data_IF_021809777480
#
_entry.id   IF_021809777480
#
_cell.length_a   1.000
_cell.length_b   1.000
_cell.length_c   1.000
_cell.angle_alpha   90.00
_cell.angle_beta   90.00
_cell.angle_gamma   90.00
#
_symmetry.space_group_name_H-M   'P 1'
#
loop_
_entity.id
_entity.type
_entity.pdbx_description
1 polymer ?
#
# COMPACT_ATOMS: atom_id res chain seq x y z
N UNK A 1 -4.83 7.57 18.99
CA UNK A 1 -3.87 8.89 18.51
C UNK A 1 -4.28 10.32 19.16
N UNK A 2 -3.58 11.13 19.14
CA UNK A 2 -3.79 12.42 19.43
C UNK A 2 -3.31 13.53 18.98
N UNK A 3 -4.39 14.53 19.13
CA UNK A 3 -3.96 16.08 18.41
C UNK A 3 -3.82 16.71 19.14
N UNK A 4 -2.27 17.21 19.69
CA UNK A 4 -1.89 18.22 20.60
C UNK A 4 -2.28 17.23 22.29
N UNK A 5 -2.90 17.81 23.26
CA UNK A 5 -3.16 17.08 24.79
C UNK A 5 -4.39 16.46 24.12
N UNK A 6 -5.30 16.33 23.32
CA UNK A 6 -6.71 15.78 23.20
C UNK A 6 -6.28 14.44 22.18
N UNK A 7 -7.07 13.36 22.73
CA UNK A 7 -6.82 11.81 22.04
C UNK A 7 -8.13 12.50 21.67
N UNK A 8 -7.91 11.68 20.14
CA UNK A 8 -9.51 12.19 19.08
C UNK A 8 -9.66 10.84 18.41
N UNK A 9 -8.81 9.77 18.82
CA UNK A 9 -9.25 8.48 18.17
C UNK A 9 -8.67 7.03 18.86
N UNK A 10 -9.54 5.92 19.24
CA UNK A 10 -9.12 4.88 19.78
C UNK A 10 -9.43 3.91 18.32
N UNK A 11 -8.64 3.59 17.64
CA UNK A 11 -8.96 2.42 16.38
C UNK A 11 -9.70 2.98 15.45
N UNK A 12 -9.64 4.57 14.71
CA UNK A 12 -10.06 4.94 13.28
C UNK A 12 -9.42 4.85 12.84
N UNK A 13 -9.04 4.58 11.53
CA UNK A 13 -8.19 4.60 10.23
C UNK A 13 -8.50 5.99 9.36
N UNK A 14 -9.50 7.08 9.61
CA UNK A 14 -10.01 7.54 9.30
C UNK A 14 -9.99 9.46 10.30
N UNK A 15 -9.52 10.34 9.90
CA UNK A 15 -8.89 11.29 10.54
C UNK A 15 -9.30 12.80 10.04
N UNK A 16 -9.82 13.64 10.64
CA UNK A 16 -10.66 15.33 9.81
C UNK A 16 -9.84 16.26 10.78
N UNK A 17 -8.45 16.89 10.19
CA UNK A 17 -7.92 17.84 11.10
C UNK A 17 -7.78 19.14 10.77
N UNK A 18 -9.05 20.14 11.79
CA UNK A 18 -9.37 21.25 11.67
C UNK A 18 -8.27 22.52 11.17
N UNK A 19 -7.47 22.79 10.12
CA UNK A 19 -6.37 24.07 9.92
C UNK A 19 -6.75 24.86 9.26
N UNK A 20 -5.65 26.49 10.19
CA UNK A 20 -5.89 27.71 9.84
C UNK A 20 -4.59 28.20 9.63
N UNK A 21 -4.73 29.39 8.41
CA UNK A 21 -3.49 29.85 8.30
C UNK A 21 -2.83 30.42 9.15
N UNK A 22 -1.19 30.32 9.28
CA UNK A 22 -0.61 30.18 10.31
C UNK A 22 -0.49 29.17 11.06
N UNK A 23 -0.91 28.05 11.08
CA UNK A 23 -0.68 26.90 12.14
C UNK A 23 0.37 26.07 11.06
N UNK A 24 0.76 24.70 11.68
CA UNK A 24 1.96 23.88 11.46
C UNK A 24 1.17 22.20 11.58
N UNK A 25 1.00 21.94 11.51
CA UNK A 25 0.36 20.41 11.70
C UNK A 25 2.22 19.45 11.61
N UNK A 26 2.09 18.70 12.53
CA UNK A 26 3.64 17.82 12.95
C UNK A 26 3.52 16.36 13.13
N UNK A 27 3.07 15.25 12.09
CA UNK A 27 3.08 14.36 12.48
C UNK A 27 4.62 13.27 12.91
N UNK A 28 4.03 12.84 14.11
CA UNK A 28 5.07 12.41 15.10
C UNK A 28 4.64 10.41 14.78
N UNK A 29 6.21 9.81 14.98
CA UNK A 29 6.03 8.41 14.92
C UNK A 29 6.37 8.34 16.68
N UNK A 30 5.21 7.83 17.45
CA UNK A 30 5.39 7.57 18.81
C UNK A 30 5.59 6.33 19.31
N UNK A 31 6.20 5.38 18.45
CA UNK A 31 6.53 3.69 18.28
C UNK A 31 7.71 3.70 16.54
N UNK A 32 8.96 3.55 17.54
CA UNK A 32 10.29 3.54 15.91
C UNK A 32 9.73 1.80 15.67
N UNK A 33 9.09 1.12 15.84
CA UNK A 33 8.78 0.41 14.97
C UNK A 33 7.44 0.31 13.81
N UNK A 34 6.64 0.82 14.15
CA UNK A 34 4.81 0.95 13.20
C UNK A 34 5.22 1.57 12.54
N UNK A 35 5.48 3.26 12.44
CA UNK A 35 4.89 4.19 11.45
C UNK A 35 5.48 4.34 10.42
N UNK A 36 5.54 4.35 9.30
CA UNK A 36 6.54 4.92 7.97
C UNK A 36 6.22 5.37 6.96
N UNK A 37 6.43 6.83 6.75
CA UNK A 37 6.13 7.67 6.09
C UNK A 37 4.56 8.11 5.55
N UNK A 38 4.36 9.45 5.61
CA UNK A 38 3.15 9.90 5.24
C UNK A 38 2.98 10.51 3.74
N UNK A 39 2.58 11.00 2.62
CA UNK A 39 1.92 10.90 2.07
C UNK A 39 0.68 11.82 1.83
N UNK A 40 0.93 13.19 1.27
CA UNK A 40 -0.11 13.87 0.79
C UNK A 40 -0.10 13.66 -0.45
N UNK A 41 -1.36 13.00 -1.01
CA UNK A 41 -1.77 12.75 -2.94
C UNK A 41 -1.13 14.31 -3.71
N UNK A 42 -0.35 14.44 -4.02
CA UNK A 42 0.11 15.55 -5.42
C UNK A 42 0.04 16.61 -5.17
N UNK A 43 1.05 17.67 -5.29
CA UNK A 43 1.22 18.94 -5.96
C UNK A 43 1.54 19.68 -5.06
N UNK A 44 1.87 21.15 -5.50
CA UNK A 44 1.98 22.48 -4.75
C UNK A 44 0.23 22.93 -4.23
N UNK A 45 -0.37 22.21 -2.76
CA UNK A 45 -1.53 22.77 -2.56
C UNK A 45 -1.78 23.63 -2.20
N UNK A 46 -2.61 24.97 -2.91
CA UNK A 46 -2.80 26.02 -2.21
C UNK A 46 -3.26 26.47 -1.07
N UNK A 47 -2.42 26.93 -0.07
CA UNK A 47 -2.58 27.15 1.69
C UNK A 47 -2.11 25.71 2.80
N UNK A 48 -0.86 24.82 1.83
CA UNK A 48 -0.27 24.09 2.66
C UNK A 48 1.04 23.73 2.00
N UNK A 49 1.79 23.83 2.48
CA UNK A 49 3.21 23.80 2.02
C UNK A 49 3.92 22.32 3.18
N UNK A 50 4.59 21.40 2.29
CA UNK A 50 5.61 20.42 3.39
C UNK A 50 6.63 21.08 3.36
N UNK A 51 6.85 20.72 4.37
CA UNK A 51 9.01 21.57 4.80
C UNK A 51 9.73 20.39 5.59
N UNK A 52 9.42 19.42 5.65
CA UNK A 52 10.36 18.17 5.60
C UNK A 52 11.53 17.86 4.58
N UNK A 53 10.36 18.16 3.22
CA UNK A 53 11.31 17.33 2.38
C UNK A 53 11.00 15.84 2.01
N UNK A 54 10.15 15.41 3.57
CA UNK A 54 9.97 14.11 3.26
C UNK A 54 8.69 13.54 2.41
N UNK A 55 7.87 14.14 1.18
CA UNK A 55 6.84 14.15 0.30
C UNK A 55 7.39 12.86 0.04
N UNK A 56 6.83 11.51 -0.17
CA UNK A 56 7.06 10.50 -0.75
C UNK A 56 7.93 9.57 -0.16
N UNK A 57 8.76 9.69 0.71
CA UNK A 57 9.19 9.02 1.11
C UNK A 57 9.14 8.58 2.63
N UNK A 58 9.80 7.21 2.40
CA UNK A 58 9.38 6.40 3.66
C UNK A 58 10.80 6.71 4.75
N UNK A 59 10.36 7.48 5.59
CA UNK A 59 11.14 7.66 6.80
C UNK A 59 11.50 6.06 7.61
N UNK A 60 12.83 6.02 7.49
CA UNK A 60 12.87 4.94 8.51
C UNK A 60 13.75 5.19 9.60
N UNK A 61 13.05 5.08 10.54
CA UNK A 61 13.58 5.60 12.04
C UNK A 61 15.04 5.09 12.92
N UNK A 62 15.40 3.84 11.97
CA UNK A 62 16.56 3.68 11.97
C UNK A 62 18.10 4.29 11.75
N UNK A 63 17.39 5.61 10.68
CA UNK A 63 18.59 6.06 10.00
C UNK A 63 19.18 6.73 11.01
N UNK A 64 20.36 6.49 11.22
CA UNK A 64 21.63 7.26 12.42
C UNK A 64 21.58 8.15 12.64
N UNK A 65 21.32 8.92 13.98
CA UNK A 65 21.84 10.27 14.30
C UNK A 65 20.88 11.12 15.09
N UNK A 66 19.01 10.21 15.19
CA UNK A 66 18.01 11.27 16.24
C UNK A 66 18.16 10.80 18.13
N UNK A 67 18.60 11.55 18.58
CA UNK A 67 18.92 11.40 20.00
C UNK A 67 17.32 10.86 20.55
N UNK A 68 17.94 9.90 21.69
CA UNK A 68 16.75 8.51 22.42
C UNK A 68 15.69 9.63 22.51
N UNK A 69 15.96 10.62 22.99
CA UNK A 69 14.93 11.82 23.42
C UNK A 69 14.40 12.52 22.47
N UNK A 70 14.07 12.30 21.75
CA UNK A 70 13.43 13.36 20.51
C UNK A 70 12.39 11.74 19.79
N UNK A 71 11.05 11.61 19.93
CA UNK A 71 9.99 11.44 18.71
C UNK A 71 10.39 11.47 17.11
N UNK A 72 10.62 10.62 16.04
CA UNK A 72 10.73 11.15 14.91
C UNK A 72 9.69 11.96 14.35
N UNK A 73 10.08 13.03 13.91
CA UNK A 73 9.13 13.86 12.92
C UNK A 73 8.97 12.69 11.82
N UNK A 74 8.04 12.89 11.22
CA UNK A 74 7.58 12.02 10.27
C UNK A 74 7.04 12.93 9.16
N UNK A 75 6.33 14.10 9.39
CA UNK A 75 5.93 15.62 8.23
C UNK A 75 6.11 16.23 9.43
N UNK A 76 5.73 17.48 8.51
CA UNK A 76 5.86 18.83 8.60
C UNK A 76 5.12 19.67 7.69
N UNK A 77 3.66 19.99 8.08
CA UNK A 77 2.98 20.82 6.54
C UNK A 77 2.97 22.87 7.67
N UNK A 78 3.42 23.17 6.93
CA UNK A 78 2.82 24.89 7.19
C UNK A 78 1.36 25.15 6.64
N UNK A 79 0.35 25.51 7.37
CA UNK A 79 -1.14 25.79 6.54
C UNK A 79 -0.85 27.18 6.24
N UNK A 80 -0.27 27.69 4.63
CA UNK A 80 0.22 29.23 4.29
C UNK A 80 -1.11 30.18 3.94
N UNK A 81 -2.01 29.25 3.53
CA UNK A 81 -3.49 30.06 3.74
C UNK A 81 -4.32 29.40 3.32
N UNK A 82 -5.76 29.95 3.31
CA UNK A 82 -7.02 29.54 3.96
C UNK A 82 -7.09 28.02 2.78
N UNK A 83 -7.22 27.08 3.26
CA UNK A 83 -7.87 25.89 2.28
C UNK A 83 -8.99 25.85 1.38
N UNK A 84 -9.35 25.87 0.25
CA UNK A 84 -10.48 26.25 -1.03
C UNK A 84 -11.13 24.69 -0.75
N UNK A 85 -10.51 23.66 -0.20
CA UNK A 85 -10.95 22.04 -0.06
C UNK A 85 -10.18 21.54 0.80
N UNK A 86 -10.68 20.57 1.30
CA UNK A 86 -10.19 19.19 2.20
C UNK A 86 -9.35 18.59 1.09
N UNK A 87 -8.09 18.83 1.80
CA UNK A 87 -6.83 18.14 1.42
C UNK A 87 -6.64 16.99 2.11
N UNK A 88 -6.75 15.59 0.95
CA UNK A 88 -6.51 14.37 1.71
C UNK A 88 -5.12 14.40 1.62
N UNK A 89 -4.76 13.31 2.92
CA UNK A 89 -3.41 12.97 3.42
C UNK A 89 -3.42 11.48 3.78
N UNK A 90 -2.54 10.25 3.47
CA UNK A 90 -2.34 9.00 3.22
C UNK A 90 -1.00 8.54 3.85
N UNK A 91 -0.97 8.15 5.21
CA UNK A 91 0.21 7.72 5.30
C UNK A 91 0.21 5.91 5.41
N UNK A 92 1.58 5.34 5.41
CA UNK A 92 1.43 4.21 5.68
C UNK A 92 2.19 3.68 6.87
N UNK A 93 2.30 2.72 7.36
CA UNK A 93 2.80 2.03 8.67
C UNK A 93 3.25 0.36 8.64
N UNK A 94 3.93 -0.13 9.04
CA UNK A 94 3.83 -2.03 9.12
C UNK A 94 2.39 -2.14 9.73
N UNK A 95 1.35 -2.34 8.54
CA UNK A 95 0.12 -3.42 8.95
C UNK A 95 -1.18 -1.82 9.17
N UNK A 96 -0.66 -0.67 8.98
CA UNK A 96 -2.00 0.16 8.89
C UNK A 96 -1.79 1.17 7.39
N UNK A 97 -2.86 1.55 7.31
CA UNK A 97 -2.70 3.07 6.58
C UNK A 97 -3.70 4.28 7.04
N UNK A 98 -2.98 4.79 7.33
CA UNK A 98 -3.51 6.26 7.79
C UNK A 98 -4.03 6.76 6.62
N UNK A 99 -5.57 7.34 6.78
CA UNK A 99 -5.76 8.67 6.28
C UNK A 99 -6.67 9.20 6.66
N UNK A 100 -6.92 10.53 5.95
CA UNK A 100 -7.23 12.07 6.52
C UNK A 100 -7.17 13.10 5.72
N UNK A 101 -8.03 13.81 5.99
CA UNK A 101 -8.66 15.15 5.31
C UNK A 101 -7.57 16.49 6.13
N UNK A 102 -6.55 17.58 6.09
CA UNK A 102 -7.32 18.98 6.24
C UNK A 102 -8.27 19.46 5.97
N UNK A 103 -8.95 20.00 7.12
CA UNK A 103 -10.37 20.53 6.67
C UNK A 103 -10.09 22.00 7.13
N UNK A 104 -11.08 22.95 6.52
CA UNK A 104 -11.22 24.23 7.33
C UNK A 104 -11.23 24.38 8.85
N UNK A 105 -10.73 24.99 9.27
CA UNK A 105 -11.30 25.47 10.94
C UNK A 105 -11.84 26.41 10.94
N UNK A 106 -13.19 26.11 12.32
CA UNK A 106 -13.49 27.62 12.15
C UNK A 106 -12.54 28.48 12.75
N UNK A 107 -13.48 30.20 11.99
CA UNK A 107 -12.42 31.22 12.46
C UNK A 107 -12.57 31.31 13.86
N UNK A 108 -11.65 31.19 14.97
CA UNK A 108 -11.63 31.66 16.29
C UNK A 108 -11.76 33.42 16.83
N UNK A 109 -13.13 33.66 17.25
CA UNK A 109 -12.90 34.84 17.76
C UNK A 109 -11.50 35.82 16.96
N UNK A 110 -11.35 37.17 17.30
CA UNK A 110 -9.63 37.97 17.14
C UNK A 110 -9.10 37.99 18.60
N UNK A 111 -9.41 37.42 19.20
CA UNK A 111 -8.70 37.36 20.57
C UNK A 111 -7.59 36.71 20.78
N UNK A 112 -7.31 35.69 20.12
CA UNK A 112 -6.50 34.21 20.14
C UNK A 112 -5.66 34.28 18.72
N UNK A 113 -5.01 35.51 18.56
CA UNK A 113 -3.52 35.25 17.60
C UNK A 113 -2.50 34.51 18.08
N UNK A 114 -2.65 33.13 18.25
CA UNK A 114 -1.32 32.51 19.05
C UNK A 114 -0.29 32.38 17.88
N UNK A 115 0.13 32.91 17.42
CA UNK A 115 1.55 32.70 16.72
C UNK A 115 2.28 31.42 16.68
N UNK A 116 2.16 30.43 15.87
CA UNK A 116 2.60 29.15 16.20
C UNK A 116 1.86 28.16 16.73
N UNK A 117 0.73 28.11 16.58
CA UNK A 117 0.48 26.59 17.11
C UNK A 117 0.30 25.69 16.44
N UNK A 118 1.39 25.05 17.26
CA UNK A 118 1.81 23.66 16.57
C UNK A 118 0.60 22.47 16.74
N UNK A 119 0.29 21.67 15.46
CA UNK A 119 -0.89 20.52 16.01
C UNK A 119 -0.10 19.39 16.46
N UNK A 120 0.08 18.74 16.94
CA UNK A 120 1.10 17.36 17.14
C UNK A 120 0.29 16.84 16.95
N UNK A 121 -0.04 15.50 15.45
CA UNK A 121 -0.21 14.12 15.38
C UNK A 121 0.57 13.30 15.63
N UNK A 122 0.43 12.14 17.33
CA UNK A 122 0.83 11.56 17.29
C UNK A 122 0.31 10.21 16.69
N UNK A 123 1.30 9.27 16.21
CA UNK A 123 0.81 8.01 15.88
C UNK A 123 1.31 6.97 17.26
N UNK A 124 0.93 6.20 18.00
CA UNK A 124 1.41 5.21 19.03
C UNK A 124 0.13 4.12 18.85
N UNK A 125 0.67 3.31 19.02
CA UNK A 125 0.21 1.18 19.28
C UNK A 125 0.99 0.95 18.22
N UNK A 126 0.76 -0.46 18.97
CA UNK A 126 1.43 -2.22 18.41
C UNK A 126 -0.33 -2.54 17.78
N UNK A 127 -0.05 -2.87 16.45
CA UNK A 127 -1.21 -4.00 15.89
C UNK A 127 -2.02 -4.90 17.09
N UNK A 128 -3.97 -4.16 17.08
CA UNK A 128 -4.20 -5.49 17.10
C UNK A 128 -4.85 -6.16 15.83
N UNK A 129 -4.05 -6.64 15.69
CA UNK A 129 -4.25 -7.72 14.40
C UNK A 129 -5.54 -8.42 14.87
N UNK A 130 -6.58 -8.26 15.08
CA UNK A 130 -7.65 -9.39 14.79
C UNK A 130 -7.24 -10.11 13.24
N UNK A 131 -6.28 -11.09 13.70
CA UNK A 131 -5.74 -12.08 12.96
C UNK A 131 -7.69 -13.09 12.70
N UNK A 132 -7.84 -12.86 11.53
CA UNK A 132 -8.92 -13.78 10.97
C UNK A 132 -8.32 -15.28 11.09
N UNK A 133 -9.08 -16.27 11.84
CA UNK A 133 -8.26 -17.54 12.14
C UNK A 133 -8.22 -18.07 10.77
N UNK A 134 -8.81 -17.39 8.82
CA UNK A 134 -8.15 -17.91 8.08
C UNK A 134 -8.08 -16.53 7.15
N UNK A 135 -6.65 -16.72 6.15
CA UNK A 135 -6.75 -15.48 5.29
C UNK A 135 -7.61 -16.56 3.67
N UNK A 136 -8.84 -15.12 3.19
CA UNK A 136 -8.67 -15.49 1.99
C UNK A 136 -8.43 -14.41 0.92
N UNK A 137 -7.75 -15.54 -0.08
CA UNK A 137 -7.11 -14.84 -1.37
C UNK A 137 -7.97 -14.86 -2.33
N UNK A 138 -7.83 -13.79 -3.42
CA UNK A 138 -8.29 -14.08 -4.75
C UNK A 138 -7.39 -13.90 -5.77
N UNK A 139 -7.49 -15.03 -6.83
CA UNK A 139 -6.43 -15.01 -8.14
C UNK A 139 -7.54 -14.39 -9.07
N UNK A 140 -7.25 -12.73 -9.33
CA UNK A 140 -7.81 -12.59 -10.37
C UNK A 140 -7.13 -13.74 -12.24
N UNK A 141 -8.41 -14.06 -12.58
CA UNK A 141 -7.98 -15.10 -13.83
C UNK A 141 -7.07 -16.34 -12.83
N UNK A 142 -5.83 -17.17 -13.56
CA UNK A 142 -5.97 -18.15 -13.45
C UNK A 142 -4.76 -17.96 -12.10
N UNK A 143 -4.60 -19.11 -11.17
CA UNK A 143 -4.28 -19.19 -9.94
C UNK A 143 -2.52 -18.79 -9.59
N UNK A 144 -1.68 -18.14 -10.56
CA UNK A 144 -0.47 -17.41 -10.61
C UNK A 144 -0.02 -17.98 -9.63
N UNK A 145 0.53 -19.74 -9.32
CA UNK A 145 1.55 -20.12 -8.93
C UNK A 145 1.07 -20.21 -7.23
N UNK A 146 -0.24 -19.85 -6.66
CA UNK A 146 -1.07 -20.43 -5.70
C UNK A 146 -1.68 -21.57 -5.21
N UNK A 147 -1.20 -22.28 -4.54
CA UNK A 147 -1.71 -23.43 -4.27
C UNK A 147 -3.39 -23.39 -3.63
N UNK A 148 -3.87 -24.01 -5.16
CA UNK A 148 -5.14 -23.80 -4.65
C UNK A 148 -6.08 -25.07 -3.79
N UNK A 149 -5.56 -24.85 -2.55
CA UNK A 149 -6.67 -25.86 -1.84
C UNK A 149 -8.07 -25.27 -1.54
N UNK A 150 -8.57 -25.91 -2.66
CA UNK A 150 -10.29 -26.13 -2.99
C UNK A 150 -10.83 -26.94 -1.61
N UNK A 151 -10.28 -27.38 -0.78
CA UNK A 151 -10.82 -28.50 0.29
C UNK A 151 -11.95 -27.55 0.92
N UNK A 152 -13.52 -27.76 0.68
CA UNK A 152 -14.63 -27.53 1.08
C UNK A 152 -14.11 -27.98 2.63
N UNK A 153 -15.20 -26.86 3.46
CA UNK A 153 -14.95 -26.44 4.56
C UNK A 153 -15.20 -28.35 5.51
N UNK A 154 -14.62 -28.95 6.31
CA UNK A 154 -15.25 -29.58 7.09
C UNK A 154 -15.61 -29.38 8.42
N UNK A 155 -17.05 -28.77 8.70
CA UNK A 155 -17.73 -27.89 9.79
C UNK A 155 -17.40 -28.29 11.00
N UNK A 156 -17.16 -29.54 11.64
CA UNK A 156 -16.31 -30.17 12.96
C UNK A 156 -15.01 -30.11 12.90
N UNK A 157 -13.83 -29.87 12.04
CA UNK A 157 -12.73 -29.22 12.79
C UNK A 157 -12.53 -27.77 12.66
N UNK A 158 -11.64 -27.19 13.97
CA UNK A 158 -11.77 -25.84 14.31
C UNK A 158 -10.41 -25.98 13.63
N UNK A 159 -10.33 -24.91 12.52
CA UNK A 159 -8.73 -24.44 11.50
C UNK A 159 -8.33 -23.54 12.50
N UNK A 160 -7.07 -23.47 13.32
CA UNK A 160 -6.02 -22.78 13.68
C UNK A 160 -5.63 -21.77 13.02
N UNK A 161 -4.99 -22.22 12.02
CA UNK A 161 -5.05 -20.75 10.71
C UNK A 161 -4.84 -21.96 8.97
N UNK A 162 -5.54 -20.96 8.66
CA UNK A 162 -5.76 -21.39 7.43
C UNK A 162 -5.48 -20.47 5.89
N UNK A 163 -4.70 -20.44 4.97
CA UNK A 163 -4.43 -19.70 3.85
C UNK A 163 -5.41 -19.86 2.40
N UNK A 164 -6.24 -19.57 1.74
CA UNK A 164 -6.58 -20.27 0.93
C UNK A 164 -6.62 -19.11 -0.58
N UNK A 165 -5.85 -19.66 -1.27
CA UNK A 165 -6.33 -18.81 -2.62
C UNK A 165 -7.36 -19.36 -3.66
N UNK A 166 -8.30 -18.32 -4.23
CA UNK A 166 -9.70 -19.05 -5.01
C UNK A 166 -9.21 -18.21 -6.00
N UNK A 167 -9.76 -19.02 -7.35
CA UNK A 167 -8.87 -18.71 -8.75
C UNK A 167 -10.49 -18.15 -8.93
N UNK A 168 -10.37 -16.78 -9.64
CA UNK A 168 -11.57 -15.74 -9.83
C UNK A 168 -11.10 -15.78 -11.35
N UNK A 169 -11.84 -16.87 -11.78
CA UNK A 169 -11.67 -17.06 -13.46
C UNK A 169 -13.43 -17.24 -14.29
N UNK A 170 -14.04 -16.49 -15.03
CA UNK A 170 -15.15 -16.68 -15.98
C UNK A 170 -15.47 -15.76 -16.40
N UNK A 171 -16.62 -15.68 -17.55
CA UNK A 171 -16.62 -14.41 -18.13
C UNK A 171 -18.55 -14.34 -17.07
N UNK A 172 -18.65 -15.01 -16.40
CA UNK A 172 -20.56 -14.09 -15.69
C UNK A 172 -20.18 -13.23 -14.33
N UNK A 173 -18.69 -13.06 -14.44
CA UNK A 173 -18.01 -12.42 -12.72
C UNK A 173 -18.35 -10.98 -13.11
N UNK A 174 -19.22 -10.63 -11.98
CA UNK A 174 -18.92 -9.42 -11.71
C UNK A 174 -19.21 -8.96 -9.89
N UNK A 175 -18.52 -8.17 -9.29
CA UNK A 175 -18.60 -7.69 -8.19
C UNK A 175 -19.77 -6.32 -8.42
N UNK A 176 -21.05 -6.85 -7.72
CA UNK A 176 -21.44 -5.31 -7.84
C UNK A 176 -22.14 -4.61 -6.60
N UNK A 177 -21.38 -5.20 -5.46
CA UNK A 177 -21.43 -4.17 -4.69
C UNK A 177 -19.74 -4.40 -3.82
N UNK A 178 -19.21 -3.15 -2.59
CA UNK A 178 -18.00 -3.78 -2.21
C UNK A 178 -17.92 -4.74 -1.05
N UNK A 179 -19.27 -4.71 -0.29
CA UNK A 179 -19.57 -5.84 0.61
C UNK A 179 -19.46 -7.21 0.32
N UNK A 180 -19.33 -7.13 -1.49
CA UNK A 180 -19.12 -8.27 -1.59
C UNK A 180 -17.74 -9.26 -1.30
N UNK A 181 -16.52 -8.20 -1.15
CA UNK A 181 -15.34 -8.77 -1.02
C UNK A 181 -14.97 -8.16 0.38
N UNK A 182 -15.77 -8.32 1.18
CA UNK A 182 -15.51 -7.39 2.84
C UNK A 182 -15.19 -8.80 3.19
N UNK A 183 -14.68 -10.25 3.30
CA UNK A 183 -13.97 -11.66 3.56
C UNK A 183 -12.97 -11.41 2.66
N UNK A 184 -12.63 -11.11 1.85
CA UNK A 184 -11.22 -10.98 0.75
C UNK A 184 -10.40 -10.36 1.28
N UNK A 185 -9.12 -10.62 1.74
CA UNK A 185 -8.06 -9.94 2.67
C UNK A 185 -7.39 -9.18 1.33
N UNK A 186 -6.89 -10.16 0.12
CA UNK A 186 -6.40 -9.28 -1.19
C UNK A 186 -6.65 -10.15 -2.19
N UNK A 187 -6.82 -9.18 -3.67
CA UNK A 187 -6.88 -9.69 -4.88
C UNK A 187 -5.69 -9.51 -5.59
N UNK A 188 -5.03 -10.67 -5.92
CA UNK A 188 -4.14 -10.93 -6.80
C UNK A 188 -4.34 -10.93 -8.46
N UNK A 189 -4.35 -9.94 -8.99
CA UNK A 189 -4.29 -10.42 -10.39
C UNK A 189 -2.77 -10.31 -11.30
N UNK A 190 -2.73 -11.18 -12.12
CA UNK A 190 -1.54 -11.57 -12.43
C UNK A 190 -1.80 -11.21 -14.59
N UNK A 191 -1.36 -10.98 -15.31
CA UNK A 191 -1.05 -10.24 -16.34
C UNK A 191 -1.90 -11.53 -17.58
N UNK A 192 -2.23 -12.83 -16.91
CA UNK A 192 -2.42 -13.92 -18.12
C UNK A 192 -3.76 -13.55 -19.12
N UNK A 193 -4.87 -13.08 -18.77
CA UNK A 193 -6.00 -12.81 -19.43
C UNK A 193 -6.25 -11.51 -19.92
N UNK A 194 -4.91 -10.61 -19.56
CA UNK A 194 -5.32 -9.26 -20.48
C UNK A 194 -6.08 -8.19 -19.78
N UNK A 195 -5.99 -8.32 -18.47
CA UNK A 195 -6.77 -7.50 -17.32
C UNK A 195 -8.20 -7.27 -17.37
N UNK A 196 -8.78 -8.81 -18.48
CA UNK A 196 -10.16 -8.56 -18.53
C UNK A 196 -11.36 -7.82 -16.77
N UNK A 197 -11.42 -6.65 -16.65
CA UNK A 197 -11.89 -6.20 -15.60
C UNK A 197 -12.58 -4.65 -16.69
N UNK A 198 -13.80 -4.79 -16.38
CA UNK A 198 -15.02 -3.51 -16.93
C UNK A 198 -14.64 -2.44 -16.00
N UNK A 199 -15.64 -1.75 -16.36
CA UNK A 199 -15.16 0.11 -15.95
C UNK A 199 -16.29 -0.15 -14.51
N UNK A 200 -17.43 -0.93 -14.21
CA UNK A 200 -17.81 -1.32 -13.01
C UNK A 200 -17.06 -2.11 -12.24
N UNK A 201 -16.72 -3.16 -12.34
CA UNK A 201 -15.82 -3.73 -11.36
C UNK A 201 -14.67 -2.80 -11.06
N UNK A 202 -14.08 -2.18 -12.19
CA UNK A 202 -12.71 -1.09 -11.48
C UNK A 202 -13.48 -0.20 -10.87
N UNK A 203 -14.57 0.35 -10.73
CA UNK A 203 -14.75 1.03 -9.46
C UNK A 203 -15.05 0.67 -8.78
N UNK A 204 -15.46 -0.38 -8.13
CA UNK A 204 -16.11 -1.38 -7.14
C UNK A 204 -14.70 -1.93 -6.39
N UNK A 205 -13.44 -2.11 -7.54
CA UNK A 205 -12.09 -2.44 -6.71
C UNK A 205 -11.61 -1.41 -6.59
N UNK A 206 -11.59 0.08 -6.91
CA UNK A 206 -11.08 1.17 -6.36
C UNK A 206 -11.92 1.40 -5.43
N UNK A 207 -13.28 1.18 -4.69
CA UNK A 207 -14.30 1.62 -3.72
C UNK A 207 -13.52 0.33 -2.22
N UNK A 208 -13.27 -0.58 -2.35
CA UNK A 208 -12.75 -1.97 -1.74
C UNK A 208 -11.64 -1.45 -1.74
N UNK A 209 -10.51 -0.91 -2.64
CA UNK A 209 -9.34 -0.78 -2.09
C UNK A 209 -8.91 0.65 -1.09
N UNK A 210 -9.67 1.47 -1.84
CA UNK A 210 -9.89 2.51 -1.09
C UNK A 210 -10.33 2.77 0.75
N UNK A 211 -11.46 1.58 0.86
CA UNK A 211 -11.90 1.24 1.67
C UNK A 211 -10.71 0.05 3.05
N UNK A 212 -9.65 -0.29 2.53
CA UNK A 212 -8.96 -0.74 3.24
C UNK A 212 -8.12 -1.71 2.62
N UNK A 213 -8.87 -2.69 1.34
CA UNK A 213 -8.50 -3.90 0.65
C UNK A 213 -7.17 -3.78 0.25
N UNK A 214 -6.33 -5.26 -0.11
CA UNK A 214 -5.19 -4.83 -1.07
C UNK A 214 -5.42 -5.47 -2.20
N UNK A 215 -4.58 -4.82 -3.26
CA UNK A 215 -4.82 -5.17 -4.49
C UNK A 215 -3.41 -5.52 -5.02
N UNK A 216 -3.00 -6.79 -5.23
CA UNK A 216 -1.69 -6.76 -5.95
C UNK A 216 -1.81 -6.82 -7.59
N UNK A 217 -0.68 -6.30 -8.36
CA UNK A 217 -0.94 -6.25 -9.78
C UNK A 217 0.47 -6.81 -10.31
N UNK A 218 0.62 -8.04 -11.31
CA UNK A 218 1.87 -8.34 -11.57
C UNK A 218 1.26 -7.67 -13.11
N UNK A 219 2.23 -6.55 -13.65
CA UNK A 219 2.61 -5.92 -15.23
C UNK A 219 2.93 -6.87 -15.94
N UNK A 220 4.32 -6.96 -15.56
CA UNK A 220 5.79 -7.85 -16.15
C UNK A 220 5.27 -7.39 -18.07
N UNK A 221 5.66 -8.13 -18.62
CA UNK A 221 5.57 -7.54 -20.05
C UNK A 221 4.54 -7.61 -21.11
N UNK A 222 3.30 -7.72 -20.13
CA UNK A 222 2.10 -6.36 -20.65
C UNK A 222 1.20 -5.56 -20.15
N UNK A 223 2.35 -4.23 -20.70
CA UNK A 223 2.30 -2.74 -20.04
C UNK A 223 1.23 -2.65 -21.04
N UNK A 224 1.41 -2.82 -22.41
CA UNK A 224 0.20 -2.23 -23.23
C UNK A 224 -1.37 -2.34 -22.86
N UNK A 225 -1.32 -4.07 -22.40
CA UNK A 225 -2.69 -3.69 -22.71
C UNK A 225 -3.30 -3.36 -20.50
N UNK A 226 -2.42 -3.42 -19.69
CA UNK A 226 -2.52 -2.72 -18.64
C UNK A 226 -2.86 -1.59 -18.79
N UNK A 227 -1.52 -0.30 -19.71
CA UNK A 227 -1.88 1.19 -19.64
C UNK A 227 -3.38 1.31 -20.52
N UNK A 228 -4.17 -0.01 -20.83
CA UNK A 228 -5.36 0.18 -21.58
C UNK A 228 -6.56 0.09 -20.87
N UNK A 229 -6.02 -0.92 -19.41
CA UNK A 229 -7.05 -1.42 -18.35
C UNK A 229 -7.71 -0.29 -17.50
N UNK A 230 -9.18 -0.05 -17.59
CA UNK A 230 -9.94 0.37 -16.42
C UNK A 230 -8.89 0.86 -14.86
N UNK A 231 -8.02 -0.33 -14.47
CA UNK A 231 -7.27 0.02 -13.37
C UNK A 231 -6.27 0.82 -13.94
N UNK A 232 -5.51 1.02 -13.95
CA UNK A 232 -4.49 2.34 -14.43
C UNK A 232 -4.77 3.72 -14.38
N UNK A 233 -5.93 3.68 -14.80
CA UNK A 233 -6.86 5.24 -14.32
C UNK A 233 -6.59 5.69 -12.81
N UNK A 234 -7.03 4.72 -12.09
CA UNK A 234 -6.64 4.86 -10.42
C UNK A 234 -6.04 4.69 -9.73
N UNK A 235 -5.19 3.79 -10.14
CA UNK A 235 -3.96 2.46 -9.78
C UNK A 235 -2.74 3.68 -9.29
N UNK A 236 -2.01 4.46 -8.18
CA UNK A 236 -0.87 5.33 -7.88
C UNK A 236 0.51 5.19 -8.66
N UNK A 237 1.17 3.31 -8.98
CA UNK A 237 1.38 3.41 -9.24
C UNK A 237 1.57 3.21 -10.77
N UNK A 238 2.51 3.40 -11.64
CA UNK A 238 2.91 3.69 -12.87
C UNK A 238 3.64 2.62 -13.61
N UNK A 239 3.00 1.92 -14.76
CA UNK A 239 4.42 0.90 -15.53
C UNK A 239 4.43 1.80 -16.60
N UNK A 240 6.02 2.60 -16.52
CA UNK A 240 6.49 3.75 -17.60
C UNK A 240 6.40 3.34 -18.77
N UNK A 241 7.67 1.96 -18.69
CA UNK A 241 8.40 1.67 -19.91
C UNK A 241 8.22 -0.07 -19.99
N UNK A 242 8.29 -0.41 -21.30
CA UNK A 242 9.31 -2.23 -21.26
C UNK A 242 10.52 -1.70 -20.71
N UNK A 243 11.00 -3.11 -20.74
CA UNK A 243 12.33 -3.08 -20.16
C UNK A 243 12.58 -4.70 -19.93
N UNK A 244 13.75 -4.94 -20.51
CA UNK A 244 14.11 -6.38 -20.47
C UNK A 244 15.28 -6.64 -19.02
N UNK A 245 14.73 -7.45 -17.89
CA UNK A 245 15.53 -8.14 -17.06
C UNK A 245 16.16 -8.90 -17.17
N UNK A 246 17.27 -9.17 -16.42
CA UNK A 246 18.38 -9.95 -16.20
C UNK A 246 18.20 -11.31 -15.03
N UNK A 247 18.71 -11.92 -15.09
CA UNK A 247 19.03 -12.93 -13.51
C UNK A 247 19.40 -12.03 -12.53
N UNK A 248 20.21 -11.33 -12.58
CA UNK A 248 20.84 -10.17 -11.40
C UNK A 248 19.42 -9.33 -11.10
N UNK A 249 18.68 -8.96 -11.34
CA UNK A 249 17.82 -8.24 -11.25
C UNK A 249 16.87 -8.69 -10.43
N UNK A 250 16.08 -9.83 -10.97
CA UNK A 250 15.36 -10.73 -10.32
C UNK A 250 15.51 -11.06 -8.63
N UNK A 251 17.07 -11.23 -8.27
CA UNK A 251 17.33 -11.81 -7.16
C UNK A 251 17.17 -10.92 -5.98
N UNK A 252 16.56 -9.36 -6.61
CA UNK A 252 15.72 -8.87 -5.53
C UNK A 252 14.09 -9.70 -4.46
N UNK A 253 13.85 -10.82 -5.63
CA UNK A 253 12.36 -11.49 -5.36
C UNK A 253 12.54 -13.04 -4.73
N UNK A 254 13.97 -13.16 -4.70
CA UNK A 254 14.71 -14.35 -4.19
C UNK A 254 14.97 -14.16 -2.50
N UNK A 255 15.44 -12.62 -2.18
CA UNK A 255 15.72 -12.14 -1.12
C UNK A 255 14.04 -11.91 -0.28
N UNK A 256 12.97 -11.44 -1.35
CA UNK A 256 12.32 -11.31 -0.60
C UNK A 256 10.96 -12.31 -0.18
N UNK A 257 11.41 -12.94 -0.88
CA UNK A 257 10.53 -14.85 -0.72
C UNK A 257 11.24 -15.15 0.60
N UNK A 258 12.41 -14.82 1.53
CA UNK A 258 13.10 -15.58 2.05
C UNK A 258 13.37 -17.13 2.09
N UNK A 259 13.76 -17.32 0.45
CA UNK A 259 13.04 -18.65 0.45
C UNK A 259 15.10 -19.16 0.09
N UNK A 260 15.57 -20.13 0.05
CA UNK A 260 16.44 -20.63 -0.60
C UNK A 260 16.71 -21.25 -1.98
N UNK A 261 15.85 -21.13 -2.30
CA UNK A 261 16.14 -21.64 -4.05
C UNK A 261 16.39 -20.66 -4.93
N UNK A 262 16.59 -20.46 -6.28
CA UNK A 262 17.00 -19.81 -7.21
C UNK A 262 15.92 -19.83 -7.99
N UNK A 263 15.63 -18.88 -8.42
CA UNK A 263 14.87 -18.71 -9.79
C UNK A 263 15.32 -19.71 -11.14
N UNK A 264 14.63 -20.23 -11.68
CA UNK A 264 15.67 -21.56 -12.48
C UNK A 264 15.32 -20.64 -13.83
N UNK A 265 16.36 -19.54 -14.18
CA UNK A 265 16.40 -19.01 -15.54
C UNK A 265 18.03 -18.45 -15.32
N UNK A 266 18.07 -18.12 -16.89
CA UNK A 266 19.37 -17.74 -17.43
C UNK A 266 18.53 -16.82 -18.78
N UNK A 267 19.13 -15.31 -18.85
CA UNK A 267 18.84 -14.52 -19.84
C UNK A 267 18.49 -13.37 -19.60
N UNK A 268 17.02 -13.04 -20.56
CA UNK A 268 16.51 -11.75 -19.89
C UNK A 268 14.94 -12.11 -20.22
N UNK A 269 14.13 -11.54 -19.47
CA UNK A 269 12.75 -11.57 -19.50
C UNK A 269 11.69 -10.41 -19.27
N UNK A 270 10.81 -9.85 -19.88
CA UNK A 270 9.76 -8.99 -19.99
C UNK A 270 9.62 -8.55 -18.94
N UNK A 271 9.91 -7.18 -18.65
CA UNK A 271 9.08 -6.81 -17.68
C UNK A 271 8.82 -4.89 -18.07
N UNK A 272 8.09 -4.60 -16.35
CA UNK A 272 7.92 -3.07 -16.67
C UNK A 272 8.90 -2.36 -16.07
N UNK A 273 9.11 -0.88 -15.90
CA UNK A 273 9.70 0.07 -14.84
C UNK A 273 8.82 0.92 -14.39
N UNK A 274 8.63 0.35 -13.06
CA UNK A 274 7.88 1.01 -12.75
C UNK A 274 7.85 2.11 -11.94
N UNK A 275 7.39 3.39 -12.05
CA UNK A 275 7.16 5.11 -11.12
C UNK A 275 6.18 5.11 -10.39
N UNK A 276 6.60 5.17 -9.22
CA UNK A 276 5.73 5.61 -7.55
C UNK A 276 5.81 6.67 -7.81
N UNK A 277 4.50 7.89 -8.02
CA UNK A 277 4.13 9.26 -7.85
C UNK A 277 4.72 9.42 -6.19
N UNK A 278 3.43 8.56 -5.55
CA UNK A 278 3.26 8.72 -3.66
C UNK A 278 3.77 6.92 -3.69
N UNK A 279 4.85 6.78 -2.92
CA UNK A 279 4.98 5.01 -2.65
C UNK A 279 6.15 4.83 -2.10
N UNK A 280 6.26 3.39 -2.05
CA UNK A 280 7.87 3.00 -1.73
C UNK A 280 8.13 1.80 -2.27
N UNK A 281 9.18 1.73 -3.23
CA UNK A 281 10.33 0.38 -3.81
C UNK A 281 10.46 -0.35 -2.44
N UNK A 282 9.66 -1.84 -3.24
CA UNK A 282 9.96 -2.45 -1.54
C UNK A 282 10.78 -3.65 -2.02
N UNK A 283 11.30 -4.14 -3.43
CA UNK A 283 11.98 -4.56 -4.15
C UNK A 283 13.36 -3.52 -5.13
N UNK A 284 14.31 -2.78 -4.66
CA UNK A 284 15.33 -2.17 -5.73
C UNK A 284 15.82 -3.70 -6.72
N UNK A 285 15.94 -3.02 -8.27
CA UNK A 285 16.81 -3.81 -9.02
C UNK A 285 17.88 -2.77 -9.62
N UNK A 286 18.99 -2.97 -10.45
CA UNK A 286 19.80 -2.32 -11.16
C UNK A 286 19.43 -1.55 -12.14
N UNK A 287 18.00 -2.02 -12.57
CA UNK A 287 17.26 -1.09 -13.47
C UNK A 287 16.00 -0.29 -12.95
N UNK A 288 15.79 -0.31 -12.00
CA UNK A 288 14.79 0.33 -11.07
C UNK A 288 14.07 -0.76 -10.87
N UNK A 289 12.47 0.11 -10.28
CA UNK A 289 11.67 -1.00 -8.98
C UNK A 289 11.62 -2.17 -9.40
N UNK A 290 11.36 -3.04 -8.94
CA UNK A 290 10.54 -4.49 -9.03
C UNK A 290 9.58 -4.30 -8.79
N UNK A 291 9.08 -4.33 -7.38
CA UNK A 291 8.48 -4.22 -6.19
C UNK A 291 8.23 -2.15 -6.22
N UNK A 292 6.61 -1.91 -6.47
CA UNK A 292 6.20 -0.94 -6.16
C UNK A 292 4.88 -0.94 -5.23
N UNK A 293 4.91 -0.23 -4.22
CA UNK A 293 3.86 -0.16 -2.86
C UNK A 293 3.39 1.37 -3.19
N UNK A 294 2.03 1.37 -2.85
CA UNK A 294 1.08 2.61 -3.01
C UNK A 294 0.07 2.78 -2.08
N UNK A 295 -0.29 3.48 -1.13
CA UNK A 295 -1.36 3.66 -0.83
C UNK A 295 -2.72 4.26 -2.00
N UNK A 296 -3.90 3.70 -1.87
CA UNK A 296 -4.91 4.52 -2.80
C UNK A 296 -5.85 4.04 -1.22
N UNK A 297 -6.83 5.22 -0.83
CA UNK A 297 -7.41 5.24 0.54
C UNK A 297 -7.27 5.12 1.63
N UNK A 298 -7.55 3.81 2.46
CA UNK A 298 -7.06 3.36 3.64
C UNK A 298 -6.14 1.58 2.92
N UNK A 299 -6.66 1.60 1.73
CA UNK A 299 -5.66 -0.16 1.30
C UNK A 299 -4.31 0.63 0.83
N UNK A 300 -4.00 -0.68 0.16
CA UNK A 300 -2.96 -0.64 -0.05
C UNK A 300 -2.55 -0.94 -1.84
N UNK A 301 -1.84 -0.57 -2.72
CA UNK A 301 -1.63 -1.36 -3.85
C UNK A 301 -0.25 -1.78 -4.07
N UNK A 302 0.07 -3.46 -4.17
CA UNK A 302 1.32 -3.48 -4.63
C UNK A 302 1.63 -3.95 -6.00
N UNK A 303 2.48 -3.03 -6.96
CA UNK A 303 2.42 -3.53 -8.40
C UNK A 303 4.14 -4.38 -8.63
N UNK A 304 3.94 -5.56 -8.92
CA UNK A 304 4.72 -6.22 -9.34
C UNK A 304 5.81 -5.62 -10.89
N UNK A 305 6.75 -5.84 -11.18
CA UNK A 305 7.32 -5.25 -12.19
C UNK A 305 7.52 -6.82 -13.19
N UNK A 306 7.44 -7.84 -12.91
CA UNK A 306 7.86 -9.08 -13.42
C UNK A 306 6.33 -10.01 -13.77
N UNK A 307 5.94 -10.37 -14.59
CA UNK A 307 5.12 -11.32 -14.53
C UNK A 307 5.09 -12.99 -13.62
N UNK A 308 4.33 -12.86 -12.91
CA UNK A 308 4.46 -14.23 -11.66
C UNK A 308 3.98 -15.30 -12.41
N UNK A 309 2.52 -15.04 -13.17
CA UNK A 309 2.04 -16.33 -13.89
C UNK A 309 2.81 -16.80 -15.39
N UNK A 310 4.34 -16.05 -15.56
CA UNK A 310 4.39 -16.47 -16.63
C UNK A 310 6.09 -17.04 -16.15
N UNK A 311 7.10 -17.99 -17.14
CA UNK A 311 8.02 -18.21 -17.27
C UNK A 311 9.00 -16.88 -16.89
N UNK A 312 10.30 -16.97 -16.08
CA UNK A 312 10.63 -17.57 -15.16
C UNK A 312 9.73 -18.17 -13.77
N UNK A 313 8.68 -17.28 -13.30
CA UNK A 313 8.34 -17.26 -11.87
C UNK A 313 7.38 -18.62 -12.01
N UNK A 314 6.42 -18.62 -12.87
CA UNK A 314 5.67 -19.27 -12.91
C UNK A 314 5.90 -21.20 -12.72
N UNK A 315 7.38 -21.17 -12.87
CA UNK A 315 7.79 -22.20 -12.57
C UNK A 315 8.90 -22.33 -11.19
N UNK A 316 9.17 -21.26 -10.75
CA UNK A 316 9.92 -21.39 -9.39
C UNK A 316 9.01 -22.02 -8.41
N UNK A 317 9.79 -22.60 -7.69
CA UNK A 317 9.31 -22.84 -6.44
C UNK A 317 8.84 -22.68 -5.17
N UNK A 318 9.25 -21.11 -5.23
CA UNK A 318 9.17 -20.53 -3.76
C UNK A 318 8.16 -19.16 -4.75
N UNK A 319 7.57 -19.57 -5.64
CA UNK A 319 6.83 -18.38 -5.67
C UNK A 319 5.61 -18.60 -5.32
N UNK A 320 4.81 -19.64 -4.48
CA UNK A 320 3.95 -19.45 -3.24
C UNK A 320 4.26 -18.52 -2.07
N UNK A 321 5.64 -18.61 -1.55
CA UNK A 321 6.15 -18.15 -0.88
C UNK A 321 6.44 -16.31 -0.88
N UNK A 322 6.98 -15.95 -2.19
CA UNK A 322 6.80 -14.77 -2.66
C UNK A 322 5.37 -13.91 -2.74
N UNK A 323 4.03 -14.84 -3.25
CA UNK A 323 3.16 -14.19 -3.18
C UNK A 323 2.37 -13.94 -1.49
N UNK A 324 2.85 -14.88 -0.89
CA UNK A 324 2.39 -15.08 0.74
C UNK A 324 3.11 -12.95 1.20
N UNK A 325 4.53 -13.25 0.53
CA UNK A 325 5.25 -11.98 1.36
C UNK A 325 4.46 -10.52 0.33
N UNK A 326 4.08 -10.61 -0.78
CA UNK A 326 3.08 -9.41 -1.51
C UNK A 326 2.32 -9.15 -1.01
N UNK A 327 1.22 -10.64 -0.41
CA UNK A 327 0.08 -9.95 0.22
C UNK A 327 0.01 -9.43 1.85
N UNK A 328 1.04 -10.19 2.60
CA UNK A 328 1.15 -9.53 3.66
C UNK A 328 1.41 -8.42 3.89
N UNK A 329 2.46 -7.76 2.97
CA UNK A 329 3.37 -6.92 2.45
C UNK A 329 4.72 -7.25 3.58
N UNK A 330 5.24 -6.24 2.71
CA UNK A 330 7.04 -6.11 2.88
C UNK A 330 7.45 -5.38 3.69
N UNK A 331 7.34 -5.91 5.43
CA UNK A 331 7.54 -5.58 6.93
C UNK A 331 6.97 -6.50 7.50
N UNK A 332 6.59 -7.25 7.31
CA UNK A 332 6.04 -8.43 8.60
C UNK A 332 6.92 -9.43 9.07
N UNK A 333 8.02 -9.53 8.92
CA UNK A 333 9.04 -10.08 9.97
C UNK A 333 8.97 -9.87 11.51
N UNK A 334 8.94 -10.95 12.45
CA UNK A 334 8.55 -10.87 13.62
C UNK A 334 10.30 -9.80 14.08
N UNK A 335 10.42 -9.56 15.19
CA UNK A 335 11.82 -9.71 15.96
C UNK A 335 12.12 -11.04 16.53
N UNK A 336 13.54 -11.44 16.30
CA UNK A 336 14.15 -12.53 16.89
C UNK A 336 13.86 -12.98 18.61
#
# INVERSE_FOLDING_TARGET
MRIGETEVSSGVDRIDIPVRPGQSVVFINGDSHAARGLVIPGGSVEGLRETTGSVGELIDPAVAGVEPSKRPVMARFEVTGELARPISFHGLSTGWALSGRFTRGESKPAEAVDQGTEIEVIVEGAPVVLSQSEKLWVSWGQAAGMDVTGVERNGDRRVEMAERAIPWSGRSRRINHVVDLDAVDAIIMAAGDGYVVDAADSQVLSRWVAAGGHLVVSVGSQRAEWVQSPLAKWIPVLAEKDRQLSDSDLRGLETLSLAGNRIPFQGRVGGSVLKLRDGRTSVASLSGPLIGVAAYGFGRVTMVAVDIDRRPLARWVDLPRLIERLVEGVGATEPA
#
